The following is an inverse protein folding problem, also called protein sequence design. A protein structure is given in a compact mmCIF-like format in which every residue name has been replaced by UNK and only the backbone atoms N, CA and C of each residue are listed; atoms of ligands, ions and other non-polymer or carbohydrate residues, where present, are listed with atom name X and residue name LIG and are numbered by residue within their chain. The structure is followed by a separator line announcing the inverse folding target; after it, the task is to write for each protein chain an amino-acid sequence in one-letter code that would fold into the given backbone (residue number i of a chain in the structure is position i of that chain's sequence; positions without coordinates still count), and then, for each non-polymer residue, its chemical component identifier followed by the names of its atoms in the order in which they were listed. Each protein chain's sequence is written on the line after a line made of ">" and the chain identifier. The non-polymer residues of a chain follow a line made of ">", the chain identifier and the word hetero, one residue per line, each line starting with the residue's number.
data_IF_415996047876
#
_entry.id   IF_415996047876
#
_cell.length_a   1.000
_cell.length_b   1.000
_cell.length_c   1.000
_cell.angle_alpha   90.00
_cell.angle_beta   90.00
_cell.angle_gamma   90.00
#
_symmetry.space_group_name_H-M   'P 1'
#
loop_
_entity.id
_entity.type
_entity.pdbx_description
1 polymer ?
#
# COMPACT_ATOMS: atom_id res chain seq x y z
N UNK A 1 -0.59 -3.59 3.17
CA UNK A 1 0.35 -2.69 3.09
C UNK A 1 -1.05 -1.75 3.98
N UNK A 2 0.16 -0.76 4.74
CA UNK A 2 -0.54 -0.05 6.12
C UNK A 2 0.09 1.29 5.82
N UNK A 3 -1.56 2.14 5.75
CA UNK A 3 -1.07 3.61 5.95
C UNK A 3 -1.20 4.40 7.46
N UNK A 4 -0.17 5.14 7.71
CA UNK A 4 -0.34 5.50 8.98
C UNK A 4 -0.34 7.27 8.70
N UNK A 5 -1.44 7.65 9.59
CA UNK A 5 -1.83 9.13 9.33
C UNK A 5 -1.34 10.07 10.56
N UNK A 6 -0.93 10.70 10.94
CA UNK A 6 -0.75 11.50 11.85
C UNK A 6 -1.60 12.32 11.39
N UNK A 7 -2.67 12.67 12.42
CA UNK A 7 -3.96 13.65 12.28
C UNK A 7 -3.53 15.11 12.95
N UNK A 8 -2.69 15.53 13.45
CA UNK A 8 -1.98 16.74 14.44
C UNK A 8 -1.11 17.07 13.35
N UNK A 9 -0.25 16.44 12.66
CA UNK A 9 0.99 16.80 11.80
C UNK A 9 0.61 16.95 10.15
N UNK A 10 -0.84 16.19 10.28
CA UNK A 10 -0.91 15.37 8.83
C UNK A 10 0.77 14.86 8.12
N UNK A 11 1.49 14.12 8.63
CA UNK A 11 2.35 13.24 8.37
C UNK A 11 1.56 11.96 8.03
N UNK A 12 2.40 11.31 6.62
CA UNK A 12 1.87 10.23 6.00
C UNK A 12 3.00 9.36 5.98
N UNK A 13 2.62 8.22 6.50
CA UNK A 13 4.01 7.26 6.42
C UNK A 13 3.18 5.66 6.09
N UNK A 14 3.94 5.22 5.01
CA UNK A 14 3.71 3.78 4.03
C UNK A 14 4.18 2.85 5.02
N UNK A 15 3.76 2.09 5.63
CA UNK A 15 4.41 0.91 6.31
C UNK A 15 4.77 -0.48 5.30
N UNK A 16 6.13 -0.83 4.88
CA UNK A 16 6.33 -2.00 4.24
C UNK A 16 6.72 -2.83 5.36
N UNK A 17 6.51 -3.99 4.42
CA UNK A 17 7.44 -5.41 5.29
C UNK A 17 8.13 -6.46 4.53
N UNK A 18 9.39 -6.84 4.89
CA UNK A 18 10.04 -7.30 4.37
C UNK A 18 9.40 -8.71 4.27
N UNK A 19 9.91 -9.82 3.07
CA UNK A 19 8.70 -10.35 3.07
C UNK A 19 9.12 -12.08 3.89
N UNK A 20 10.53 -12.37 4.55
CA UNK A 20 10.66 -13.89 5.27
C UNK A 20 10.65 -13.29 6.54
N UNK A 21 11.28 -12.18 7.33
CA UNK A 21 11.29 -11.98 8.35
C UNK A 21 10.41 -11.22 9.07
N UNK A 22 9.42 -10.44 8.51
CA UNK A 22 8.34 -9.50 8.46
C UNK A 22 9.21 -8.17 9.34
N UNK A 23 10.43 -7.82 9.07
CA UNK A 23 11.09 -6.11 8.88
C UNK A 23 9.94 -5.27 8.67
N UNK A 24 10.09 -4.02 9.58
CA UNK A 24 9.24 -3.41 8.75
C UNK A 24 9.90 -1.98 8.69
N UNK A 25 9.72 -1.44 7.66
CA UNK A 25 9.94 -0.33 7.43
C UNK A 25 9.01 0.57 7.07
N UNK A 26 9.59 1.96 6.73
CA UNK A 26 8.29 3.33 6.54
C UNK A 26 9.01 4.14 5.77
N UNK A 27 8.10 4.89 4.54
CA UNK A 27 8.64 5.65 3.87
C UNK A 27 7.54 6.79 4.30
N UNK A 28 8.04 7.84 4.47
CA UNK A 28 7.61 9.39 4.93
C UNK A 28 6.82 9.37 3.01
N UNK A 29 5.55 9.77 2.70
CA UNK A 29 4.87 10.29 1.79
C UNK A 29 5.10 11.73 1.94
N UNK A 30 5.43 12.76 1.56
CA UNK A 30 5.44 14.26 1.14
C UNK A 30 5.17 14.42 0.09
N UNK A 31 4.62 13.81 -1.29
CA UNK A 31 3.84 14.32 -2.59
C UNK A 31 3.17 15.08 -2.34
N UNK A 32 2.50 15.73 -2.97
CA UNK A 32 1.37 17.29 -2.66
C UNK A 32 0.37 17.00 -3.83
N UNK A 33 -0.78 16.42 -2.94
CA UNK A 33 -1.85 16.19 -3.99
C UNK A 33 -2.36 17.24 -4.35
N UNK A 34 -1.98 17.69 -5.28
CA UNK A 34 -2.89 18.91 -6.37
C UNK A 34 -4.30 18.44 -7.05
N UNK A 35 -5.40 18.35 -6.10
CA UNK A 35 -6.82 18.15 -6.71
C UNK A 35 -7.41 19.03 -7.61
N UNK A 36 -8.09 18.39 -8.72
CA UNK A 36 -8.82 19.59 -9.20
C UNK A 36 -10.43 19.09 -9.13
N UNK A 37 -11.02 19.92 -8.55
CA UNK A 37 -12.29 19.62 -8.23
C UNK A 37 -13.42 20.27 -9.56
N UNK A 38 -14.08 19.20 -9.61
CA UNK A 38 -14.92 19.68 -11.07
C UNK A 38 -16.26 19.56 -10.82
N UNK A 39 -16.96 20.49 -11.93
CA UNK A 39 -18.50 20.55 -11.78
C UNK A 39 -19.79 19.11 -11.39
N UNK A 40 -19.07 17.83 -11.93
CA UNK A 40 -19.78 16.80 -11.92
C UNK A 40 -20.11 16.54 -10.58
N UNK A 41 -21.28 15.78 -10.74
CA UNK A 41 -22.40 15.70 -9.29
C UNK A 41 -22.72 14.39 -9.50
N UNK A 42 -23.05 13.56 -8.37
CA UNK A 42 -23.77 12.05 -8.23
C UNK A 42 -23.78 12.33 -7.17
N UNK A 43 -25.25 11.13 -7.13
CA UNK A 43 -25.26 10.64 -5.55
C UNK A 43 -25.14 9.19 -5.50
N UNK A 44 -24.24 8.84 -3.85
CA UNK A 44 -23.66 7.74 -4.25
C UNK A 44 -23.85 7.23 -2.76
N UNK A 45 -24.96 6.20 -2.60
CA UNK A 45 -25.77 5.70 -2.03
C UNK A 45 -26.80 6.92 -1.57
N UNK A 46 -26.78 7.34 -0.29
CA UNK A 46 -27.35 8.59 0.27
C UNK A 46 -26.89 9.60 -0.09
N UNK A 47 -25.86 9.71 -0.58
CA UNK A 47 -24.73 11.57 0.01
C UNK A 47 -24.79 12.06 -1.54
N UNK A 48 -24.88 13.53 -1.45
CA UNK A 48 -24.71 13.81 -2.62
C UNK A 48 -23.47 13.80 -2.63
N UNK A 49 -22.48 14.20 -3.88
CA UNK A 49 -20.91 13.82 -4.21
C UNK A 49 -20.44 14.91 -5.01
N UNK A 50 -19.18 15.13 -5.42
CA UNK A 50 -18.91 15.96 -6.21
C UNK A 50 -17.66 15.49 -7.04
N UNK A 51 -17.45 15.68 -7.93
CA UNK A 51 -15.86 14.67 -8.37
C UNK A 51 -15.02 15.08 -8.65
N UNK A 52 -13.62 15.01 -8.05
CA UNK A 52 -12.30 15.31 -8.27
C UNK A 52 -11.18 14.37 -8.89
N UNK A 53 -10.51 14.96 -9.69
CA UNK A 53 -9.14 14.53 -10.17
C UNK A 53 -8.12 14.81 -9.48
N UNK A 54 -7.16 13.83 -9.02
CA UNK A 54 -5.76 14.34 -9.07
C UNK A 54 -4.70 12.90 -9.90
N UNK A 55 -2.96 13.27 -9.67
CA UNK A 55 -2.03 13.25 -10.70
C UNK A 55 -1.58 12.09 -8.70
N UNK A 56 -1.03 10.84 -8.98
CA UNK A 56 -0.42 10.86 -7.69
C UNK A 56 0.24 9.15 -7.83
N UNK A 57 1.41 9.35 -7.74
CA UNK A 57 2.25 7.95 -8.12
C UNK A 57 2.47 7.76 -9.37
N UNK A 58 2.28 8.52 -10.31
CA UNK A 58 2.38 8.52 -11.63
C UNK A 58 1.03 8.27 -12.83
N UNK A 59 -0.05 7.72 -11.87
CA UNK A 59 -1.52 7.59 -12.09
C UNK A 59 -2.40 8.78 -12.17
N UNK A 60 -3.67 8.55 -12.83
CA UNK A 60 -4.59 9.79 -12.42
C UNK A 60 -5.40 8.76 -11.87
N UNK A 61 -6.28 9.69 -11.19
CA UNK A 61 -7.14 9.13 -9.97
C UNK A 61 -8.03 10.20 -10.27
N UNK A 62 -9.62 9.58 -9.96
CA UNK A 62 -10.94 10.24 -10.41
C UNK A 62 -11.29 9.90 -8.39
N UNK A 63 -11.68 10.88 -7.87
CA UNK A 63 -12.53 10.60 -6.59
C UNK A 63 -13.66 11.51 -6.81
N UNK A 64 -14.51 10.86 -5.82
CA UNK A 64 -16.26 11.46 -5.40
C UNK A 64 -16.23 11.65 -3.92
N UNK A 65 -16.08 12.80 -3.81
CA UNK A 65 -15.97 13.06 -2.13
C UNK A 65 -17.49 13.96 -2.08
N UNK A 66 -17.95 13.83 -0.64
CA UNK A 66 -19.32 14.47 -0.02
C UNK A 66 -18.68 15.55 1.18
N UNK A 67 -19.61 16.55 0.82
CA UNK A 67 -19.38 17.68 2.06
C UNK A 67 -20.11 17.75 3.28
N UNK A 68 -21.36 16.32 3.39
CA UNK A 68 -22.09 15.73 4.41
C UNK A 68 -21.36 15.78 5.52
N UNK A 69 -20.23 14.98 5.31
CA UNK A 69 -19.71 14.58 6.68
C UNK A 69 -18.27 15.03 6.38
N UNK A 70 -17.96 16.05 7.70
CA UNK A 70 -16.56 16.66 7.50
C UNK A 70 -15.58 15.76 8.17
N UNK A 71 -15.40 14.89 7.91
CA UNK A 71 -14.55 13.99 8.11
C UNK A 71 -13.04 13.95 7.28
N UNK A 72 -12.30 14.86 7.13
CA UNK A 72 -11.35 14.68 6.44
C UNK A 72 -10.12 13.18 6.59
N UNK A 73 -10.81 12.03 6.25
CA UNK A 73 -10.24 11.20 6.21
C UNK A 73 -10.61 10.26 5.13
N UNK A 74 -9.57 9.54 4.57
CA UNK A 74 -9.95 8.93 2.79
C UNK A 74 -8.76 7.65 2.91
N UNK A 75 -9.03 7.07 1.62
CA UNK A 75 -8.65 5.57 2.00
C UNK A 75 -6.87 6.08 1.41
N UNK A 76 -5.80 4.93 1.92
CA UNK A 76 -4.61 5.42 1.59
C UNK A 76 -3.69 6.35 2.02
N UNK A 77 -2.98 7.33 0.72
CA UNK A 77 -2.74 8.39 0.93
C UNK A 77 -3.70 9.45 0.83
N UNK A 78 -4.33 9.43 0.25
CA UNK A 78 -5.36 10.46 -0.67
C UNK A 78 -5.78 10.99 0.80
N UNK A 79 -5.72 12.45 0.49
CA UNK A 79 -6.36 13.41 1.58
C UNK A 79 -6.26 14.97 0.93
N UNK A 80 -6.50 15.84 1.53
CA UNK A 80 -7.00 17.41 0.86
C UNK A 80 -7.98 17.37 0.65
N UNK A 81 -9.22 16.74 0.10
CA UNK A 81 -10.11 17.53 -0.76
C UNK A 81 -11.19 17.90 0.58
N UNK A 82 -12.44 19.01 0.59
CA UNK A 82 -13.04 19.32 1.71
C UNK A 82 -13.86 18.69 2.12
N UNK A 83 -14.32 17.18 2.72
CA UNK A 83 -14.58 16.04 2.74
C UNK A 83 -14.45 15.18 2.67
N UNK A 84 -15.41 14.02 2.96
CA UNK A 84 -14.83 12.55 2.68
C UNK A 84 -14.80 11.79 1.63
N UNK A 85 -14.14 11.34 0.87
CA UNK A 85 -13.66 10.39 -0.33
C UNK A 85 -14.72 9.30 -0.26
N UNK A 86 -15.79 9.21 -0.65
CA UNK A 86 -16.60 8.23 -0.59
C UNK A 86 -16.29 7.05 -2.03
N UNK A 87 -15.95 7.58 -2.93
CA UNK A 87 -15.00 6.41 -3.76
C UNK A 87 -13.74 7.06 -5.02
N UNK A 88 -12.87 6.39 -4.62
CA UNK A 88 -11.98 6.54 -5.95
C UNK A 88 -11.38 5.50 -6.32
N UNK A 89 -10.69 5.62 -7.57
CA UNK A 89 -10.33 4.94 -8.49
C UNK A 89 -9.33 5.20 -9.09
N UNK A 90 -7.68 4.72 -10.12
CA UNK A 90 -7.29 4.57 -11.12
C UNK A 90 -7.83 4.73 -12.72
N UNK A 91 -7.10 5.36 -13.38
CA UNK A 91 -7.62 5.59 -14.39
C UNK A 91 -7.82 4.21 -15.28
N UNK A 92 -6.76 2.89 -15.03
CA UNK A 92 -6.83 1.76 -15.15
C UNK A 92 -8.11 0.58 -14.45
N UNK A 93 -8.81 0.98 -13.52
CA UNK A 93 -9.90 0.37 -12.54
C UNK A 93 -8.89 -0.67 -11.63
N UNK A 94 -7.66 -0.47 -11.53
CA UNK A 94 -6.54 -1.48 -10.73
C UNK A 94 -7.20 -2.00 -9.86
N UNK A 95 -7.13 -0.05 -8.97
CA UNK A 95 -7.26 -0.15 -7.49
C UNK A 95 -8.78 0.61 -8.06
N UNK A 96 -9.81 0.43 -6.73
CA UNK A 96 -11.06 1.05 -6.02
C UNK A 96 -11.16 1.41 -4.84
N UNK A 97 -11.28 2.36 -4.32
CA UNK A 97 -11.69 2.23 -3.15
C UNK A 97 -13.19 2.93 -3.10
N UNK A 98 -13.97 1.89 -1.83
CA UNK A 98 -15.28 2.37 -2.05
C UNK A 98 -15.48 2.35 -0.74
N UNK A 99 -16.61 3.96 0.03
CA UNK A 99 -17.01 3.62 1.18
C UNK A 99 -18.23 2.66 1.47
N UNK A 100 -18.07 1.47 2.17
CA UNK A 100 -19.16 0.98 2.65
C UNK A 100 -20.00 0.71 3.51
N UNK A 101 -19.48 1.51 5.16
CA UNK A 101 -20.24 1.76 5.82
C UNK A 101 -19.34 3.00 6.74
N UNK A 102 -19.87 3.50 7.67
CA UNK A 102 -19.15 4.82 8.84
C UNK A 102 -19.63 3.79 9.98
N UNK A 103 -19.15 4.13 10.63
CA UNK A 103 -19.60 3.74 12.48
C UNK A 103 -18.48 4.61 13.31
N UNK A 104 -19.41 5.13 14.27
CA UNK A 104 -18.92 5.73 15.24
C UNK A 104 -17.85 4.85 16.60
N UNK A 105 -16.79 5.20 16.95
CA UNK A 105 -15.87 4.44 17.37
C UNK A 105 -15.18 5.40 18.61
N UNK A 106 -15.46 5.01 20.06
CA UNK A 106 -15.51 5.52 21.18
C UNK A 106 -13.77 5.18 22.12
N UNK A 107 -13.12 4.81 21.19
CA UNK A 107 -11.60 4.31 22.03
C UNK A 107 -10.90 5.03 21.32
N UNK A 108 -9.78 5.79 22.10
CA UNK A 108 -8.65 6.16 21.68
C UNK A 108 -7.33 5.34 21.60
N UNK A 109 -7.09 5.43 20.07
CA UNK A 109 -6.07 4.69 18.96
C UNK A 109 -6.33 3.60 18.75
N UNK A 110 -6.71 3.52 17.36
CA UNK A 110 -7.18 2.26 16.39
C UNK A 110 -5.74 1.58 16.55
N UNK A 111 -4.54 2.07 16.42
CA UNK A 111 -3.27 1.60 16.06
C UNK A 111 -2.05 2.37 16.95
N UNK A 112 -1.57 1.78 17.78
CA UNK A 112 -0.11 2.13 18.49
C UNK A 112 0.74 2.24 17.63
N UNK A 113 1.37 3.16 17.05
CA UNK A 113 2.25 3.31 16.01
C UNK A 113 3.11 3.01 16.67
N UNK A 114 3.85 1.61 16.86
CA UNK A 114 5.38 1.38 16.94
C UNK A 114 5.79 2.50 16.14
N UNK A 115 7.38 2.70 16.98
CA UNK A 115 8.49 3.46 15.98
C UNK A 115 9.18 2.48 15.19
N UNK A 116 8.87 2.53 13.58
CA UNK A 116 9.28 1.90 12.34
C UNK A 116 10.72 2.69 12.14
N UNK A 117 12.03 2.18 11.92
CA UNK A 117 12.33 2.70 11.05
C UNK A 117 12.03 3.44 9.34
N UNK A 118 12.48 4.74 9.32
CA UNK A 118 12.20 5.54 8.32
C UNK A 118 13.19 5.24 6.91
N UNK A 119 12.84 4.83 5.90
CA UNK A 119 13.65 4.55 4.89
C UNK A 119 13.40 5.72 2.93
N UNK A 120 14.15 5.51 2.78
CA UNK A 120 14.04 6.37 1.25
C UNK A 120 13.19 5.40 0.26
N UNK A 121 12.44 6.11 -0.41
CA UNK A 121 12.18 5.43 -1.93
C UNK A 121 13.31 4.50 -2.59
N UNK A 122 14.09 5.13 -2.72
CA UNK A 122 15.54 4.41 -3.22
C UNK A 122 16.01 3.06 -2.02
N UNK A 123 16.35 3.76 -1.00
CA UNK A 123 16.69 2.10 -0.28
C UNK A 123 15.39 0.76 -0.47
N UNK A 124 13.99 1.42 -0.59
CA UNK A 124 13.22 0.51 -0.82
C UNK A 124 13.35 -0.38 -2.47
N UNK A 125 13.25 0.70 -2.92
CA UNK A 125 13.64 -0.43 -4.40
C UNK A 125 14.78 -1.41 -4.35
N UNK A 126 15.91 -0.30 -3.41
CA UNK A 126 17.15 -1.74 -3.77
C UNK A 126 16.58 -2.72 -2.97
N UNK A 127 15.94 -3.02 -1.38
CA UNK A 127 15.45 -4.15 -0.96
C UNK A 127 14.75 -5.15 -1.82
N UNK A 128 13.90 -4.23 -2.77
CA UNK A 128 12.79 -5.13 -3.67
C UNK A 128 13.91 -5.79 -4.48
N UNK A 129 15.23 -5.03 -5.31
CA UNK A 129 16.03 -5.93 -5.72
C UNK A 129 16.95 -6.63 -5.55
N UNK A 130 17.07 -6.73 -4.34
CA UNK A 130 18.05 -7.44 -3.84
C UNK A 130 17.31 -8.33 -3.22
N UNK A 131 15.82 -8.56 -3.00
CA UNK A 131 15.10 -9.68 -2.88
C UNK A 131 14.87 -10.72 -4.18
N UNK A 132 14.80 -9.29 -5.02
CA UNK A 132 14.44 -10.51 -6.03
C UNK A 132 15.64 -10.91 -6.85
N UNK A 133 17.04 -10.50 -6.68
CA UNK A 133 18.54 -11.35 -6.96
C UNK A 133 18.04 -12.54 -6.12
N UNK A 134 18.41 -12.96 -5.05
CA UNK A 134 18.32 -13.39 -3.90
C UNK A 134 16.99 -13.69 -2.91
N UNK A 135 15.81 -13.91 -3.26
CA UNK A 135 15.20 -14.78 -1.90
C UNK A 135 15.35 -15.26 -1.35
N UNK A 136 16.16 -15.94 -1.06
CA UNK A 136 16.55 -16.84 0.11
C UNK A 136 18.48 -16.35 0.27
N UNK A 137 18.64 -15.20 0.46
CA UNK A 137 19.84 -14.81 0.91
C UNK A 137 20.40 -14.83 2.29
N UNK A 138 19.20 -14.04 3.05
CA UNK A 138 18.87 -13.87 4.63
C UNK A 138 18.95 -15.73 5.03
N UNK A 139 18.46 -16.42 4.25
CA UNK A 139 17.63 -17.92 5.44
C UNK A 139 19.44 -18.66 5.36
N UNK A 140 20.39 -18.39 4.19
CA UNK A 140 21.44 -18.84 3.56
C UNK A 140 22.43 -18.35 4.66
N UNK A 141 22.43 -16.96 4.81
CA UNK A 141 23.24 -16.22 5.84
C UNK A 141 23.19 -16.52 7.51
N UNK A 142 21.48 -16.86 7.67
CA UNK A 142 21.23 -17.37 9.03
C UNK A 142 21.60 -19.13 8.87
N UNK A 143 22.09 -19.97 7.87
CA UNK A 143 22.25 -21.23 8.28
C UNK A 143 21.21 -22.10 7.96
N UNK A 144 19.39 -20.90 8.11
CA UNK A 144 18.65 -21.58 8.43
C UNK A 144 18.00 -22.98 6.74
N UNK A 145 17.51 -24.02 6.64
CA UNK A 145 16.89 -24.66 5.89
C UNK A 145 15.49 -24.34 5.66
N UNK A 146 14.83 -24.26 4.65
CA UNK A 146 13.40 -24.16 3.89
C UNK A 146 13.27 -25.60 3.54
N UNK A 147 12.32 -25.62 4.91
CA UNK A 147 11.82 -27.75 4.83
C UNK A 147 9.92 -27.13 4.57
N UNK A 148 9.13 -28.14 4.11
CA UNK A 148 7.84 -28.06 4.51
C UNK A 148 7.68 -29.81 5.26
N UNK A 149 6.15 -29.73 5.75
CA UNK A 149 5.94 -31.02 6.38
C UNK A 149 5.15 -32.09 5.42
N UNK A 150 5.94 -33.67 5.03
CA UNK A 150 4.85 -34.33 4.86
C UNK A 150 3.70 -34.65 4.85
N UNK A 151 2.55 -35.70 5.05
CA UNK A 151 1.35 -35.88 5.86
C UNK A 151 1.34 -36.29 7.07
N UNK A 152 2.49 -36.98 7.43
CA UNK A 152 2.99 -37.74 8.96
C UNK A 152 3.84 -36.06 9.63
N UNK A 153 4.27 -35.00 9.14
CA UNK A 153 4.90 -34.16 9.77
C UNK A 153 6.23 -34.51 9.93
N UNK A 154 7.13 -34.97 8.90
CA UNK A 154 8.51 -35.67 8.64
C UNK A 154 8.62 -34.37 7.78
N UNK A 155 9.95 -33.51 7.95
CA UNK A 155 10.92 -32.11 7.17
C UNK A 155 11.05 -33.05 5.45
N UNK A 156 10.34 -32.15 4.83
CA UNK A 156 10.83 -32.38 3.41
C UNK A 156 11.87 -31.19 2.94
N UNK A 157 12.97 -31.31 2.83
CA UNK A 157 13.59 -30.21 2.08
C UNK A 157 12.87 -30.05 0.66
N UNK A 158 13.20 -28.27 0.28
CA UNK A 158 12.64 -27.71 -0.47
C UNK A 158 13.44 -27.31 -1.78
N UNK A 159 12.75 -27.54 -3.12
CA UNK A 159 14.36 -27.38 -3.95
C UNK A 159 14.19 -25.77 -4.21
N UNK A 160 15.18 -24.71 -3.72
CA UNK A 160 15.25 -23.48 -3.93
C UNK A 160 15.81 -22.74 -5.02
N UNK A 161 15.94 -23.80 -5.72
CA UNK A 161 15.86 -23.31 -7.35
C UNK A 161 14.49 -23.31 -7.76
N UNK A 162 13.89 -24.33 -7.84
CA UNK A 162 12.49 -24.42 -7.76
C UNK A 162 11.54 -23.04 -7.52
N UNK A 163 11.87 -23.20 -6.39
CA UNK A 163 11.25 -21.55 -5.26
C UNK A 163 11.46 -20.57 -6.27
N UNK A 164 12.69 -20.12 -6.04
CA UNK A 164 13.25 -18.86 -6.96
C UNK A 164 12.55 -18.68 -8.21
N UNK A 165 12.21 -19.74 -8.90
CA UNK A 165 12.24 -19.53 -9.97
C UNK A 165 10.36 -18.76 -10.35
N UNK A 166 9.95 -19.79 -8.99
CA UNK A 166 8.35 -19.35 -8.89
C UNK A 166 8.16 -18.34 -8.60
N UNK A 167 9.02 -17.69 -7.13
CA UNK A 167 8.67 -16.41 -6.57
C UNK A 167 8.88 -15.05 -7.80
N UNK A 168 10.07 -15.59 -8.26
CA UNK A 168 10.49 -14.42 -9.30
C UNK A 168 9.33 -14.05 -10.32
N UNK A 169 9.05 -15.34 -10.77
CA UNK A 169 7.90 -15.49 -11.68
C UNK A 169 6.51 -14.61 -11.37
N UNK A 170 6.12 -15.19 -10.03
CA UNK A 170 5.28 -13.88 -9.02
C UNK A 170 5.12 -12.78 -9.19
N UNK A 171 6.38 -12.50 -8.01
CA UNK A 171 6.90 -10.81 -8.45
C UNK A 171 6.64 -10.00 -9.73
N UNK A 172 7.05 -10.64 -10.44
CA UNK A 172 6.87 -10.11 -11.94
C UNK A 172 5.29 -9.99 -12.81
N UNK A 173 4.49 -11.01 -12.70
CA UNK A 173 3.30 -11.04 -12.64
C UNK A 173 2.54 -10.33 -11.57
N UNK A 174 2.70 -10.05 -10.80
CA UNK A 174 1.81 -9.42 -9.92
C UNK A 174 2.41 -8.03 -9.56
N UNK A 175 3.28 -7.69 -10.60
CA UNK A 175 4.13 -6.49 -10.39
C UNK A 175 3.44 -4.82 -11.15
N UNK A 176 2.69 -4.81 -10.03
CA UNK A 176 1.38 -2.82 -10.25
C UNK A 176 1.32 -2.77 -8.91
N UNK A 177 2.11 -1.71 -8.64
CA UNK A 177 2.27 -1.02 -7.42
C UNK A 177 1.72 0.06 -7.58
N UNK A 178 0.89 0.81 -6.77
CA UNK A 178 -0.02 2.27 -6.82
C UNK A 178 1.06 3.01 -7.11
N UNK A 179 2.08 3.41 -6.72
CA UNK A 179 3.19 4.20 -6.78
C UNK A 179 4.18 3.93 -8.19
N UNK A 180 3.27 3.95 -9.51
CA UNK A 180 4.02 3.65 -10.32
C UNK A 180 5.65 4.36 -10.65
N UNK A 181 5.59 5.90 -10.53
CA UNK A 181 6.92 6.21 -10.32
C UNK A 181 7.42 5.80 -9.58
N UNK A 182 7.95 5.27 -8.57
CA UNK A 182 8.37 4.20 -8.22
C UNK A 182 8.50 2.47 -8.18
N UNK A 183 7.97 2.26 -9.39
CA UNK A 183 8.06 0.83 -9.48
C UNK A 183 9.59 0.20 -9.75
N UNK A 184 9.90 -0.95 -9.38
CA UNK A 184 11.14 -1.50 -10.14
C UNK A 184 10.72 -2.28 -11.32
N UNK A 185 11.15 -2.07 -12.03
CA UNK A 185 11.30 -3.22 -13.54
C UNK A 185 12.34 -4.29 -13.18
N UNK A 186 11.63 -5.51 -12.98
CA UNK A 186 12.23 -6.51 -12.84
C UNK A 186 12.85 -7.19 -13.97
N UNK A 187 14.16 -7.63 -14.82
CA UNK A 187 14.38 -8.34 -15.54
C UNK A 187 14.22 -10.36 -15.34
#
# INVERSE_FOLDING_TARGET
>A
MYILKNLETREIQKIIFTNFFNDKYSILIDEKLDWKILPDKKKIADLDCQMATVNYGGQNWTAWFTQSLPVPESPYVFNGLPGLIVNISDSQSDYSFSLIKTKEFKKDNLFAVRKVQVISWKDFQKIKTDYYSDPFAEIKARNMKVQSGDEKGNPVPKDLNKLTKQLKKQIRENNNPIELNHKVNYE
#
